data_IF_841083977890
#
_entry.id   IF_841083977890
#
_cell.length_a   1.000
_cell.length_b   1.000
_cell.length_c   1.000
_cell.angle_alpha   90.00
_cell.angle_beta   90.00
_cell.angle_gamma   90.00
#
_symmetry.space_group_name_H-M   'P 1'
#
loop_
_entity.id
_entity.type
_entity.pdbx_description
1 polymer ?
#
# COMPACT_ATOMS: atom_id res chain seq x y z
N UNK A 1 -21.76 7.19 5.79
CA UNK A 1 -22.89 8.00 5.85
C UNK A 1 -23.77 7.65 5.12
N UNK A 2 -25.26 7.71 5.71
CA UNK A 2 -27.06 7.27 5.60
C UNK A 2 -27.26 7.54 3.65
N UNK A 3 -27.41 6.58 3.35
CA UNK A 3 -28.36 6.94 2.06
C UNK A 3 -29.18 8.07 1.97
N UNK A 4 -29.23 9.09 1.35
CA UNK A 4 -30.37 10.01 1.22
C UNK A 4 -29.95 11.11 2.04
N UNK A 5 -28.75 11.46 2.75
CA UNK A 5 -28.56 12.46 3.04
C UNK A 5 -28.42 13.40 2.37
N UNK A 6 -29.19 14.75 2.85
CA UNK A 6 -29.04 15.96 2.21
C UNK A 6 -27.52 16.44 1.71
N UNK A 7 -27.87 17.54 1.38
CA UNK A 7 -26.58 18.41 0.60
C UNK A 7 -25.78 18.98 1.85
N UNK A 8 -26.82 19.71 2.74
CA UNK A 8 -26.34 20.18 3.80
C UNK A 8 -25.40 19.38 4.97
N UNK A 9 -26.01 18.48 5.17
CA UNK A 9 -25.73 16.96 5.75
C UNK A 9 -24.14 16.15 5.34
N UNK A 10 -24.33 16.42 4.02
CA UNK A 10 -22.59 16.09 3.46
C UNK A 10 -21.46 17.56 3.73
N UNK A 11 -22.30 18.51 3.66
CA UNK A 11 -21.73 19.65 3.42
C UNK A 11 -20.71 19.36 5.06
N UNK A 12 -21.89 19.27 6.17
CA UNK A 12 -21.64 19.84 7.59
C UNK A 12 -20.52 18.29 7.95
N UNK A 13 -20.55 16.78 7.35
CA UNK A 13 -19.52 16.16 7.89
C UNK A 13 -18.70 16.24 6.91
N UNK A 14 -18.20 16.92 5.68
CA UNK A 14 -17.40 17.19 5.20
C UNK A 14 -16.03 18.23 6.13
N UNK A 15 -16.69 19.53 6.19
CA UNK A 15 -15.99 20.44 7.35
C UNK A 15 -16.00 19.82 8.68
N UNK A 16 -16.07 19.05 9.29
CA UNK A 16 -15.57 18.49 10.45
C UNK A 16 -14.55 17.18 10.07
N UNK A 17 -14.63 16.58 9.28
CA UNK A 17 -13.33 15.64 8.31
C UNK A 17 -12.24 16.41 8.13
N UNK A 18 -12.28 17.80 7.29
CA UNK A 18 -11.24 18.61 6.88
C UNK A 18 -10.65 19.15 8.20
N UNK A 19 -11.99 19.83 9.25
CA UNK A 19 -10.66 20.23 10.45
C UNK A 19 -10.17 19.50 11.11
N UNK A 20 -10.54 18.32 11.53
CA UNK A 20 -10.03 16.93 12.07
C UNK A 20 -9.17 16.63 11.46
N UNK A 21 -8.91 16.61 9.72
CA UNK A 21 -7.25 16.45 9.04
C UNK A 21 -6.61 17.56 9.58
N UNK A 22 -6.80 18.32 9.35
CA UNK A 22 -6.05 19.57 9.63
C UNK A 22 -5.18 19.62 10.99
N UNK A 23 -6.26 19.15 11.99
CA UNK A 23 -5.31 19.37 13.51
C UNK A 23 -4.83 18.01 13.47
N UNK A 24 -5.07 17.00 12.66
CA UNK A 24 -3.98 15.76 13.06
C UNK A 24 -2.96 15.51 12.42
N UNK A 25 -3.09 16.51 10.87
CA UNK A 25 -1.74 16.71 10.32
C UNK A 25 -0.56 17.99 10.60
N UNK A 26 -1.53 18.71 11.67
CA UNK A 26 -0.78 19.67 12.50
C UNK A 26 0.04 19.28 13.87
N UNK A 27 0.15 17.49 14.66
CA UNK A 27 0.22 17.19 15.59
C UNK A 27 -0.19 16.55 16.50
N UNK A 28 -1.79 16.83 16.19
CA UNK A 28 -2.60 16.55 17.49
C UNK A 28 -2.82 15.12 16.84
N UNK A 29 -2.52 14.17 17.84
CA UNK A 29 -1.94 12.49 17.50
C UNK A 29 -3.82 12.08 17.88
N UNK A 30 -4.69 12.23 18.82
CA UNK A 30 -6.26 12.33 19.22
C UNK A 30 -6.60 12.54 17.41
N UNK A 31 -6.61 13.43 16.98
CA UNK A 31 -7.13 13.89 15.72
C UNK A 31 -6.94 13.37 14.52
N UNK A 32 -5.14 13.05 14.52
CA UNK A 32 -4.87 12.24 13.13
C UNK A 32 -5.39 10.42 13.43
N UNK A 33 -5.64 9.69 14.59
CA UNK A 33 -5.92 8.62 14.69
C UNK A 33 -7.57 8.75 14.15
N UNK A 34 -8.21 10.09 14.82
CA UNK A 34 -9.70 10.02 14.39
C UNK A 34 -10.05 10.35 12.75
N UNK A 35 -8.83 11.42 11.84
CA UNK A 35 -8.66 11.04 10.67
C UNK A 35 -8.44 10.55 9.73
N UNK A 36 -7.82 9.44 10.05
CA UNK A 36 -7.32 7.97 9.42
C UNK A 36 -8.50 7.22 9.56
N UNK A 37 -9.26 6.95 10.43
CA UNK A 37 -10.43 6.26 10.66
C UNK A 37 -11.42 6.96 9.88
N UNK A 38 -12.23 7.76 9.58
CA UNK A 38 -13.08 8.71 9.10
C UNK A 38 -12.49 8.07 7.26
N UNK A 39 -11.43 8.33 7.44
CA UNK A 39 -10.75 8.41 5.66
C UNK A 39 -10.88 7.03 5.53
N UNK A 40 -10.53 6.16 5.91
CA UNK A 40 -10.73 5.16 5.73
C UNK A 40 -12.03 4.41 5.52
N UNK A 41 -13.03 4.82 6.30
CA UNK A 41 -14.46 4.65 6.32
C UNK A 41 -14.75 5.39 5.13
N UNK A 42 -14.42 6.43 4.19
CA UNK A 42 -14.63 6.79 2.91
C UNK A 42 -14.56 6.06 2.20
N UNK A 43 -12.76 5.35 2.43
CA UNK A 43 -12.46 4.32 1.12
C UNK A 43 -12.98 2.85 1.18
N UNK A 44 -13.03 2.53 2.23
CA UNK A 44 -13.73 0.89 2.14
C UNK A 44 -15.68 0.92 2.52
N UNK A 45 -16.49 1.92 2.85
CA UNK A 45 -17.30 1.31 2.47
C UNK A 45 -18.38 0.99 1.68
N UNK A 46 -19.15 0.00 1.80
CA UNK A 46 -19.44 -1.15 0.61
C UNK A 46 -20.84 -0.44 0.12
N UNK A 47 -21.11 0.38 0.48
CA UNK A 47 -22.67 1.16 -0.28
C UNK A 47 -22.48 1.83 -1.40
N UNK A 48 -23.05 0.91 -2.50
CA UNK A 48 -22.98 1.41 -3.77
C UNK A 48 -23.23 3.08 -4.35
N UNK A 49 -24.74 3.26 -3.64
CA UNK A 49 -25.16 4.75 -3.83
C UNK A 49 -24.42 5.74 -3.07
N UNK A 50 -23.72 5.67 -2.06
CA UNK A 50 -22.65 6.51 -1.33
C UNK A 50 -21.51 6.68 -1.95
N UNK A 51 -20.96 5.74 -2.76
CA UNK A 51 -20.17 5.78 -3.43
C UNK A 51 -19.07 6.94 -3.92
N UNK A 52 -20.17 7.54 -4.76
CA UNK A 52 -19.38 8.84 -6.01
C UNK A 52 -19.26 10.30 -4.38
N UNK A 53 -19.75 10.25 -3.58
CA UNK A 53 -19.79 11.21 -2.37
C UNK A 53 -19.41 10.72 -1.61
N UNK A 54 -18.47 9.64 -1.24
CA UNK A 54 -17.57 9.28 -0.53
C UNK A 54 -16.44 9.30 -1.33
N UNK A 55 -15.76 8.97 -2.56
CA UNK A 55 -14.98 9.42 -3.50
C UNK A 55 -14.59 10.79 -3.56
N UNK A 56 -15.87 11.83 -3.90
CA UNK A 56 -15.34 13.30 -3.65
C UNK A 56 -14.68 13.96 -2.26
N UNK A 57 -15.39 13.57 -1.06
CA UNK A 57 -15.09 13.64 0.21
C UNK A 57 -13.81 13.15 0.59
N UNK A 58 -13.32 12.23 -0.16
CA UNK A 58 -12.30 11.95 0.05
C UNK A 58 -11.28 12.53 -0.77
N UNK A 59 -11.41 13.05 -2.06
CA UNK A 59 -10.45 13.97 -2.53
C UNK A 59 -10.80 15.36 -2.15
N UNK A 60 -11.67 15.91 -1.41
CA UNK A 60 -11.34 17.42 -0.52
C UNK A 60 -10.72 16.96 0.66
N UNK A 61 -10.12 15.64 1.25
CA UNK A 61 -9.36 15.15 2.20
C UNK A 61 -7.32 15.65 1.69
N UNK A 62 -7.53 14.49 0.54
CA UNK A 62 -6.66 14.93 -0.31
C UNK A 62 -5.84 16.09 -0.53
N UNK A 63 -6.50 16.92 -0.87
CA UNK A 63 -6.20 18.28 -0.96
C UNK A 63 -5.53 19.32 0.26
N UNK A 64 -6.37 18.80 1.32
CA UNK A 64 -5.76 19.10 2.70
C UNK A 64 -4.63 18.65 2.75
N UNK A 65 -4.65 17.18 2.43
CA UNK A 65 -2.98 16.58 2.60
C UNK A 65 -2.35 17.10 2.13
N UNK A 66 -2.41 17.56 0.65
CA UNK A 66 -1.20 18.18 -0.03
C UNK A 66 -0.74 19.07 0.04
N UNK A 67 -1.12 20.37 1.00
CA UNK A 67 -0.68 21.54 1.85
C UNK A 67 -0.12 20.72 2.81
N UNK A 68 0.16 20.05 3.47
CA UNK A 68 0.79 19.36 4.72
C UNK A 68 2.26 18.63 4.18
N UNK A 69 2.03 18.48 2.74
CA UNK A 69 3.63 17.37 2.07
C UNK A 69 4.63 18.57 2.25
N UNK A 70 5.80 18.07 2.47
CA UNK A 70 6.72 18.51 2.15
C UNK A 70 7.51 18.98 0.87
N UNK A 71 7.86 20.21 0.51
CA UNK A 71 8.02 20.31 -1.03
C UNK A 71 9.64 20.20 -0.59
N UNK A 72 9.90 19.01 -1.48
CA UNK A 72 11.36 18.55 -1.80
C UNK A 72 12.23 19.71 -2.15
N UNK A 73 13.51 20.34 -0.89
CA UNK A 73 13.83 21.48 -1.46
C UNK A 73 14.69 21.36 -2.22
N UNK A 74 14.76 22.07 -3.39
CA UNK A 74 15.96 22.19 -4.34
C UNK A 74 15.86 21.13 -5.80
N UNK A 75 14.56 21.00 -6.10
CA UNK A 75 14.46 19.85 -6.69
C UNK A 75 14.40 20.69 -7.88
N UNK A 76 15.01 20.03 -8.72
CA UNK A 76 15.41 20.17 -10.21
C UNK A 76 15.03 18.70 -11.03
N UNK A 77 14.62 19.00 -12.10
CA UNK A 77 14.53 17.88 -13.16
C UNK A 77 15.85 17.04 -13.15
N UNK A 78 16.04 16.06 -13.78
CA UNK A 78 17.25 15.16 -14.59
C UNK A 78 16.67 14.63 -15.67
N UNK A 79 17.87 14.27 -16.60
CA UNK A 79 17.38 13.11 -17.61
C UNK A 79 16.79 11.78 -17.01
N UNK A 80 15.80 11.40 -17.97
CA UNK A 80 15.45 9.91 -17.56
C UNK A 80 16.24 9.20 -16.75
N UNK A 81 16.91 8.98 -17.59
CA UNK A 81 17.91 7.55 -17.18
C UNK A 81 18.42 7.95 -15.72
N UNK A 82 19.05 9.37 -15.65
CA UNK A 82 19.34 9.76 -14.09
C UNK A 82 18.22 9.98 -13.13
N UNK A 83 17.17 9.98 -13.68
CA UNK A 83 15.80 9.88 -12.69
C UNK A 83 15.36 8.44 -12.56
N UNK A 84 15.55 7.35 -13.09
CA UNK A 84 15.84 5.98 -12.63
C UNK A 84 16.69 5.72 -11.62
N UNK A 85 17.90 6.04 -11.77
CA UNK A 85 18.54 5.47 -10.70
C UNK A 85 18.72 6.60 -9.23
N UNK A 86 18.11 8.07 -9.46
CA UNK A 86 17.68 8.61 -8.36
C UNK A 86 16.11 7.77 -7.73
N UNK A 87 15.36 7.29 -7.91
CA UNK A 87 14.60 6.69 -7.64
C UNK A 87 14.73 5.07 -7.08
N UNK A 88 15.68 4.22 -7.91
CA UNK A 88 16.01 3.32 -7.61
C UNK A 88 16.93 3.34 -6.33
N UNK A 89 17.58 4.13 -6.10
CA UNK A 89 18.75 4.59 -5.13
C UNK A 89 18.07 4.90 -3.60
N UNK A 90 16.42 5.41 -4.55
CA UNK A 90 15.90 6.18 -2.81
C UNK A 90 14.71 4.79 -2.17
N UNK A 91 14.60 3.91 -3.06
CA UNK A 91 13.80 3.03 -2.73
C UNK A 91 15.15 1.93 -1.80
N UNK A 92 15.69 1.67 -2.48
CA UNK A 92 16.76 0.87 -1.91
C UNK A 92 17.53 1.22 -0.71
N UNK A 93 17.77 2.52 -0.59
CA UNK A 93 17.76 3.54 0.79
C UNK A 93 16.97 2.63 1.65
N UNK A 94 16.02 2.99 1.09
CA UNK A 94 14.79 2.48 2.42
C UNK A 94 14.15 1.87 2.50
N UNK A 95 14.67 0.46 1.69
CA UNK A 95 14.52 -0.92 1.74
C UNK A 95 14.41 -1.33 3.43
N UNK A 96 13.16 -2.01 3.32
CA UNK A 96 13.26 -3.39 5.07
C UNK A 96 13.75 -3.79 5.28
N UNK A 97 15.01 -4.28 4.24
CA UNK A 97 15.60 -6.02 4.45
C UNK A 97 16.74 -5.69 5.54
N UNK A 98 17.06 -3.96 6.18
CA UNK A 98 17.45 -4.26 7.39
C UNK A 98 16.77 -3.49 8.91
N UNK A 99 15.56 -3.62 8.24
CA UNK A 99 14.64 -3.39 9.30
C UNK A 99 15.04 -4.63 10.87
N UNK A 100 14.88 -4.43 11.80
CA UNK A 100 15.14 -5.16 12.87
C UNK A 100 13.52 -6.52 12.76
N UNK A 101 12.58 -6.17 12.78
CA UNK A 101 11.62 -7.05 12.24
C UNK A 101 11.85 -7.75 11.28
N UNK A 102 12.49 -7.39 10.01
CA UNK A 102 12.85 -8.32 9.27
C UNK A 102 14.20 -9.13 9.28
N UNK A 103 15.22 -8.62 9.62
CA UNK A 103 16.48 -9.66 10.53
C UNK A 103 16.26 -10.92 11.06
N UNK A 104 14.89 -10.05 12.14
CA UNK A 104 14.60 -11.65 13.13
C UNK A 104 13.73 -12.42 12.39
N UNK A 105 12.92 -12.23 11.52
CA UNK A 105 12.02 -12.70 10.77
C UNK A 105 12.70 -13.38 9.67
N UNK A 106 13.81 -13.25 9.08
CA UNK A 106 14.32 -13.83 8.19
C UNK A 106 15.71 -14.27 8.20
N UNK A 107 16.12 -13.36 9.03
CA UNK A 107 17.99 -13.96 9.01
C UNK A 107 18.03 -14.78 10.41
N UNK A 108 16.78 -15.32 11.68
CA UNK A 108 16.92 -15.76 12.64
C UNK A 108 15.48 -17.21 12.84
N UNK A 109 15.82 -18.00 13.28
CA UNK A 109 14.51 -18.60 13.55
C UNK A 109 13.62 -18.28 14.90
N UNK A 110 12.49 -17.56 14.20
CA UNK A 110 11.15 -16.76 15.13
C UNK A 110 10.87 -18.24 15.54
N UNK A 111 10.23 -18.03 16.85
CA UNK A 111 8.93 -18.25 17.02
C UNK A 111 7.85 -18.24 15.78
N UNK A 112 6.71 -19.65 16.39
CA UNK A 112 6.11 -19.81 14.67
C UNK A 112 4.63 -18.63 15.46
N UNK A 113 4.73 -17.98 16.83
CA UNK A 113 3.87 -16.70 17.05
C UNK A 113 4.05 -15.11 16.35
N UNK A 114 5.27 -15.32 15.97
CA UNK A 114 6.13 -13.64 15.24
C UNK A 114 5.52 -14.47 13.89
N UNK A 115 5.47 -15.09 13.15
CA UNK A 115 5.29 -15.33 12.22
C UNK A 115 3.80 -15.27 11.57
N UNK A 116 2.76 -15.78 12.45
CA UNK A 116 1.46 -15.81 12.67
C UNK A 116 1.47 -14.12 12.65
N UNK A 117 1.54 -13.41 13.49
CA UNK A 117 1.71 -12.08 13.84
C UNK A 117 1.96 -10.84 12.28
N UNK A 118 3.48 -11.32 11.86
CA UNK A 118 3.36 -11.20 10.34
C UNK A 118 2.14 -11.30 9.45
N UNK A 119 2.19 -12.12 9.21
CA UNK A 119 1.76 -12.86 8.43
C UNK A 119 0.36 -12.12 8.79
N UNK A 120 -0.69 -12.05 9.51
CA UNK A 120 -1.58 -11.33 9.83
C UNK A 120 -1.30 -10.06 9.43
N UNK A 121 -0.92 -9.15 9.70
CA UNK A 121 -0.52 -8.03 8.87
C UNK A 121 -0.05 -7.98 7.57
N UNK A 122 0.66 -9.31 6.92
CA UNK A 122 0.82 -9.15 5.61
C UNK A 122 0.15 -9.19 4.46
N UNK A 123 -1.53 -9.94 5.22
CA UNK A 123 -2.97 -10.45 4.54
C UNK A 123 -3.66 -8.52 4.46
N UNK A 124 -3.97 -7.45 5.78
CA UNK A 124 -3.88 -6.40 5.63
C UNK A 124 -3.40 -5.45 4.49
N UNK A 125 -2.17 -5.97 4.02
CA UNK A 125 -1.59 -5.26 3.64
C UNK A 125 -1.70 -5.48 1.33
N UNK A 126 -1.97 -6.74 1.61
CA UNK A 126 -1.71 -7.10 0.56
C UNK A 126 -2.97 -7.80 -0.69
N UNK A 127 -4.30 -7.84 0.68
CA UNK A 127 -5.77 -8.77 0.46
C UNK A 127 -6.29 -7.99 -0.67
N UNK A 128 -6.11 -6.71 -1.34
CA UNK A 128 -6.62 -5.78 -1.98
C UNK A 128 -5.61 -5.03 -3.24
N UNK A 129 -4.70 -5.42 -3.67
CA UNK A 129 -3.57 -5.20 -4.84
C UNK A 129 -4.13 -5.10 -5.60
N UNK A 130 -5.28 -5.84 -5.82
CA UNK A 130 -5.70 -5.90 -7.76
C UNK A 130 -6.29 -4.83 -7.90
N UNK A 131 -7.09 -4.23 -6.39
CA UNK A 131 -8.12 -2.99 -6.96
C UNK A 131 -7.43 -1.65 -7.16
N UNK A 132 -5.88 -1.76 -6.60
CA UNK A 132 -5.20 -0.77 -6.95
C UNK A 132 -4.77 -0.42 -7.98
N UNK A 133 -4.48 -1.11 -8.67
CA UNK A 133 -4.39 -1.94 -9.79
C UNK A 133 -5.39 -1.10 -11.00
N UNK A 134 -6.42 -1.96 -10.24
CA UNK A 134 -7.95 -1.21 -11.40
C UNK A 134 -8.32 -0.01 -11.18
N UNK A 135 -7.94 0.75 -9.93
CA UNK A 135 -8.01 2.20 -9.74
C UNK A 135 -7.05 2.72 -10.72
N UNK A 136 -5.74 2.62 -10.62
CA UNK A 136 -4.90 2.97 -11.83
C UNK A 136 -4.89 2.53 -12.92
N UNK A 137 -5.49 2.06 -13.34
CA UNK A 137 -5.37 2.09 -14.89
C UNK A 137 -6.63 2.15 -15.65
N UNK A 138 -7.67 2.66 -14.70
CA UNK A 138 -8.69 3.71 -15.20
C UNK A 138 -8.02 4.99 -15.37
N UNK A 139 -7.18 5.83 -14.87
CA UNK A 139 -6.47 7.06 -15.23
C UNK A 139 -6.17 7.12 -16.58
N UNK A 140 -5.32 6.22 -17.04
CA UNK A 140 -5.34 6.62 -18.21
C UNK A 140 -6.26 6.68 -19.26
N UNK A 141 -5.89 7.76 -20.31
CA UNK A 141 -7.04 7.52 -21.70
C UNK A 141 -6.66 6.45 -22.64
N UNK A 142 -5.54 6.61 -22.85
CA UNK A 142 -4.49 5.12 -23.57
C UNK A 142 -4.69 4.15 -23.37
N UNK A 143 -5.30 2.98 -24.06
CA UNK A 143 -5.35 1.92 -24.21
C UNK A 143 -4.25 1.13 -23.69
N UNK A 144 -3.05 1.59 -24.79
CA UNK A 144 -1.57 0.77 -24.54
C UNK A 144 -1.01 1.11 -23.10
N UNK A 145 -1.61 2.49 -22.95
CA UNK A 145 -0.65 2.63 -21.26
C UNK A 145 -1.45 2.00 -20.29
N UNK A 146 -2.71 1.88 -20.07
CA UNK A 146 -3.11 1.23 -19.75
C UNK A 146 -3.33 -0.54 -19.82
N UNK A 147 -2.72 -1.19 -20.56
CA UNK A 147 -2.63 -2.50 -20.54
C UNK A 147 -1.42 -2.81 -19.60
N UNK A 148 -0.58 -1.97 -18.96
CA UNK A 148 0.31 -2.70 -18.39
C UNK A 148 -0.39 -3.04 -17.15
N UNK A 149 -1.06 -2.38 -16.66
CA UNK A 149 -2.37 -2.34 -15.04
C UNK A 149 -2.81 -3.86 -15.56
N UNK A 150 -3.77 -3.71 -16.83
CA UNK A 150 -4.52 -4.78 -16.82
C UNK A 150 -3.84 -6.11 -17.48
N UNK A 151 -2.69 -6.57 -17.81
CA UNK A 151 -2.00 -7.62 -17.71
C UNK A 151 -1.69 -8.34 -16.87
N UNK A 152 -0.98 -7.32 -15.46
CA UNK A 152 -0.68 -7.17 -13.86
C UNK A 152 -1.91 -7.58 -13.36
N UNK A 153 -2.82 -6.66 -13.35
CA UNK A 153 -4.54 -7.39 -13.31
C UNK A 153 -4.64 -8.82 -13.66
N UNK A 154 -4.77 -9.44 -14.47
CA UNK A 154 -5.13 -10.76 -15.18
C UNK A 154 -4.02 -11.87 -14.50
N UNK A 155 -3.15 -11.45 -14.35
CA UNK A 155 -2.10 -12.22 -13.40
C UNK A 155 -2.64 -12.34 -11.86
N UNK A 156 -3.14 -10.73 -11.10
CA UNK A 156 -3.26 -11.41 -9.80
C UNK A 156 -4.81 -12.16 -9.84
N UNK A 157 -6.05 -12.03 -10.70
CA UNK A 157 -6.78 -12.59 -10.42
C UNK A 157 -6.62 -14.08 -11.25
N UNK A 158 -5.77 -14.34 -11.35
CA UNK A 158 -5.46 -16.22 -11.71
C UNK A 158 -5.77 -16.49 -13.12
N UNK A 159 -5.12 -15.44 -13.41
CA UNK A 159 -5.68 -15.70 -15.02
C UNK A 159 -6.90 -16.56 -15.51
N UNK A 160 -6.77 -17.54 -16.44
CA UNK A 160 -7.59 -18.80 -16.64
C UNK A 160 -8.31 -19.41 -15.63
N UNK A 161 -7.64 -19.07 -14.45
CA UNK A 161 -8.04 -20.07 -12.78
C UNK A 161 -8.10 -19.16 -11.48
N UNK A 162 -9.70 -18.58 -11.59
CA UNK A 162 -9.56 -17.89 -10.00
C UNK A 162 -9.70 -18.29 -8.92
N UNK A 163 -9.32 -19.59 -8.80
CA UNK A 163 -8.86 -20.72 -7.31
C UNK A 163 -7.61 -20.17 -7.26
N UNK A 164 -6.79 -20.05 -8.20
CA UNK A 164 -5.52 -19.17 -8.31
C UNK A 164 -5.50 -17.78 -8.06
N UNK A 165 -5.57 -17.12 -8.09
CA UNK A 165 -5.86 -15.84 -7.70
C UNK A 165 -5.16 -15.20 -6.88
N UNK A 166 -4.57 -14.16 -6.76
CA UNK A 166 -3.51 -13.98 -5.36
C UNK A 166 -3.79 -13.67 -4.19
N UNK A 167 -5.19 -12.74 -3.78
CA UNK A 167 -6.06 -13.51 -2.61
C UNK A 167 -6.23 -14.69 -2.02
N UNK A 168 -6.43 -15.57 -3.02
CA UNK A 168 -7.34 -17.07 -2.87
C UNK A 168 -5.78 -17.65 -2.15
N UNK A 169 -4.90 -17.74 -2.89
CA UNK A 169 -3.34 -17.96 -2.81
C UNK A 169 -2.56 -18.17 -1.43
N UNK A 170 -2.76 -16.82 -0.72
CA UNK A 170 -2.56 -15.65 0.36
C UNK A 170 -3.60 -16.06 1.37
N UNK A 171 -4.74 -16.81 1.11
CA UNK A 171 -5.88 -17.18 2.15
C UNK A 171 -5.87 -18.75 2.01
N UNK A 172 -5.05 -19.23 1.64
CA UNK A 172 -4.35 -20.30 1.67
C UNK A 172 -3.50 -20.66 2.91
N UNK A 173 -2.69 -19.97 2.37
CA UNK A 173 -1.28 -19.57 3.56
C UNK A 173 -1.96 -18.78 4.74
N UNK A 174 -3.15 -18.61 5.18
CA UNK A 174 -3.40 -17.58 6.47
C UNK A 174 -4.25 -18.71 7.00
N UNK A 175 -4.87 -19.67 6.52
CA UNK A 175 -5.92 -20.75 6.91
C UNK A 175 -4.92 -21.94 7.38
N UNK A 176 -3.16 -22.16 6.61
CA UNK A 176 -2.38 -23.03 7.23
C UNK A 176 -1.68 -22.67 8.65
N UNK A 177 -1.70 -21.53 8.71
CA UNK A 177 -1.69 -21.14 10.03
C UNK A 177 -2.81 -20.42 11.38
N UNK A 178 -4.02 -20.98 10.68
CA UNK A 178 -5.28 -20.01 11.44
C UNK A 178 -5.34 -19.17 11.52
N UNK A 179 -5.06 -18.39 10.75
CA UNK A 179 -5.47 -16.84 10.85
C UNK A 179 -6.74 -16.68 9.61
N UNK A 180 -7.88 -16.58 10.45
CA UNK A 180 -9.01 -15.82 9.32
C UNK A 180 -8.75 -15.06 8.65
N UNK A 181 -8.84 -14.77 7.17
CA UNK A 181 -8.69 -14.29 5.97
C UNK A 181 -9.54 -12.97 6.06
N UNK A 182 -9.93 -12.17 6.62
CA UNK A 182 -10.70 -11.29 6.87
C UNK A 182 -10.08 -10.15 8.05
N UNK A 183 -10.39 -8.99 7.65
CA UNK A 183 -10.06 -7.74 8.32
C UNK A 183 -11.39 -6.58 8.83
N UNK A 184 -11.17 -6.69 10.32
CA UNK A 184 -11.55 -5.47 10.80
C UNK A 184 -11.13 -4.81 11.05
N UNK A 185 -11.20 -4.23 9.85
CA UNK A 185 -11.23 -2.34 9.96
C UNK A 185 -11.17 -0.96 10.75
N UNK A 186 -12.46 -1.36 11.51
CA UNK A 186 -12.12 -0.30 12.99
C UNK A 186 -11.39 -0.77 14.14
N UNK A 187 -11.19 -2.40 14.01
CA UNK A 187 -9.83 -2.19 14.76
C UNK A 187 -8.81 -1.87 14.89
N UNK A 188 -8.40 -1.59 13.33
CA UNK A 188 -6.85 -1.47 13.00
C UNK A 188 -6.28 -0.10 13.66
N UNK A 189 -4.53 -0.32 13.57
CA UNK A 189 -4.46 1.09 14.56
C UNK A 189 -3.97 1.62 13.67
N UNK A 190 -3.92 3.37 14.03
CA UNK A 190 -4.56 4.44 13.24
C UNK A 190 -3.61 4.48 12.02
N UNK A 191 -2.02 4.04 12.54
CA UNK A 191 -1.15 3.49 11.24
C UNK A 191 -1.04 2.81 10.27
N UNK A 192 -1.90 1.51 10.54
CA UNK A 192 -2.25 0.74 9.56
C UNK A 192 -3.34 1.44 8.57
N UNK A 193 -4.05 2.06 9.12
CA UNK A 193 -5.20 2.80 8.71
C UNK A 193 -4.48 4.04 8.11
N UNK A 194 -3.62 4.49 8.38
CA UNK A 194 -2.61 5.49 7.50
C UNK A 194 -1.81 5.00 6.23
N UNK A 195 -1.06 3.91 6.11
CA UNK A 195 -0.67 2.70 5.17
C UNK A 195 -1.81 2.52 4.22
N UNK A 196 -2.97 1.89 4.95
CA UNK A 196 -3.96 1.95 3.55
C UNK A 196 -4.60 2.95 3.18
N UNK A 197 -5.29 4.22 3.30
CA UNK A 197 -5.35 5.29 2.99
C UNK A 197 -4.29 5.69 1.72
N UNK A 198 -3.16 5.99 2.71
CA UNK A 198 -2.27 6.54 1.29
C UNK A 198 -1.78 5.60 0.52
N UNK A 199 -1.77 4.29 0.20
CA UNK A 199 -1.98 3.40 -1.16
C UNK A 199 -3.30 3.19 -2.32
N UNK A 200 -4.50 3.73 -1.39
CA UNK A 200 -6.30 4.12 -2.13
C UNK A 200 -5.76 5.71 -2.33
N UNK A 201 -5.34 6.73 -1.68
CA UNK A 201 -5.03 8.04 -1.91
C UNK A 201 -3.99 8.07 -3.03
N UNK A 202 -2.95 7.55 -3.54
CA UNK A 202 -2.02 7.32 -4.12
C UNK A 202 -2.57 7.17 -5.64
N UNK A 203 -3.57 5.96 -5.49
CA UNK A 203 -4.17 5.36 -6.75
C UNK A 203 -5.02 6.34 -7.33
N UNK A 204 -6.15 7.41 -6.27
CA UNK A 204 -7.11 7.97 -7.00
C UNK A 204 -6.46 9.24 -6.66
N UNK A 205 -5.10 9.94 -6.57
CA UNK A 205 -5.01 10.89 -6.54
C UNK A 205 -5.07 11.50 -8.02
N UNK A 206 -5.46 12.80 -8.30
CA UNK A 206 -5.49 13.56 -9.56
C UNK A 206 -4.54 13.38 -10.65
N UNK A 207 -3.58 13.22 -9.76
CA UNK A 207 -2.10 12.86 -11.08
C UNK A 207 -1.32 11.77 -10.67
N UNK A 208 -1.56 11.11 -12.19
CA UNK A 208 -1.12 9.80 -12.15
C UNK A 208 0.31 9.32 -11.72
N UNK A 209 1.11 10.57 -11.42
CA UNK A 209 2.64 10.45 -10.71
C UNK A 209 2.70 9.77 -9.41
N UNK A 210 1.69 9.86 -8.29
CA UNK A 210 1.16 9.48 -7.32
C UNK A 210 1.12 7.88 -7.11
N UNK A 211 0.56 7.47 -8.25
CA UNK A 211 -0.30 5.86 -7.94
C UNK A 211 0.97 5.44 -8.96
N UNK A 212 2.17 5.98 -9.71
CA UNK A 212 2.74 5.26 -10.85
C UNK A 212 4.01 5.13 -9.44
N UNK A 213 4.59 6.18 -8.64
CA UNK A 213 5.37 5.95 -7.39
C UNK A 213 5.25 5.33 -7.00
N UNK A 214 3.82 4.88 -5.99
CA UNK A 214 3.55 3.88 -4.96
C UNK A 214 3.72 2.38 -5.83
N UNK A 215 3.21 1.79 -6.90
CA UNK A 215 3.11 1.34 -7.15
C UNK A 215 4.53 0.22 -7.71
N UNK A 216 5.26 1.08 -8.66
CA UNK A 216 6.59 0.98 -8.93
C UNK A 216 7.31 0.81 -7.24
N UNK A 217 7.24 1.52 -6.87
CA UNK A 217 8.13 0.88 -5.33
C UNK A 217 7.73 -0.34 -4.71
N UNK A 218 6.32 -0.78 -4.75
CA UNK A 218 6.03 -1.97 -4.27
C UNK A 218 6.55 -3.25 -4.48
N UNK A 219 6.02 -3.13 -6.51
CA UNK A 219 6.87 -3.95 -7.11
C UNK A 219 8.23 -4.03 -7.20
N UNK A 220 8.88 -3.18 -7.22
CA UNK A 220 10.52 -3.15 -7.13
C UNK A 220 11.36 -3.79 -5.94
N UNK A 221 10.54 -3.61 -4.83
CA UNK A 221 11.09 -4.52 -3.39
C UNK A 221 9.93 -5.91 -3.38
N UNK A 222 9.29 -6.36 -4.34
CA UNK A 222 7.62 -7.50 -3.62
C UNK A 222 9.12 -8.41 -4.43
N UNK A 223 9.45 -8.92 -4.86
CA UNK A 223 10.29 -10.30 -5.51
C UNK A 223 11.49 -10.75 -4.11
N UNK A 224 12.12 -9.68 -4.04
CA UNK A 224 13.03 -9.61 -2.88
C UNK A 224 12.90 -9.79 -1.46
N UNK A 225 11.43 -9.40 -1.00
CA UNK A 225 10.46 -9.55 0.29
C UNK A 225 9.67 -10.90 -0.23
N UNK A 226 8.91 -11.21 -1.16
CA UNK A 226 8.40 -12.57 -1.24
C UNK A 226 9.67 -13.50 -1.53
N UNK A 227 10.41 -13.56 -1.68
CA UNK A 227 11.66 -14.76 -2.01
C UNK A 227 12.24 -15.08 -0.13
N UNK A 228 12.53 -14.01 0.53
CA UNK A 228 12.23 -14.43 1.67
C UNK A 228 11.61 -15.14 2.83
N UNK A 229 10.18 -14.58 2.45
CA UNK A 229 9.22 -15.50 3.29
C UNK A 229 9.01 -16.80 2.89
N UNK A 230 9.01 -16.96 1.53
CA UNK A 230 9.14 -18.32 1.12
C UNK A 230 10.33 -19.32 1.70
N UNK A 231 11.63 -18.37 1.83
CA UNK A 231 12.54 -19.05 2.03
C UNK A 231 12.13 -19.41 3.78
N UNK A 232 11.45 -18.63 4.62
CA UNK A 232 11.25 -18.49 5.70
C UNK A 232 9.85 -19.31 6.11
N UNK A 233 9.07 -19.74 5.12
CA UNK A 233 8.37 -20.75 4.95
C UNK A 233 8.61 -22.25 4.72
N UNK A 234 9.90 -22.06 3.84
CA UNK A 234 10.46 -23.36 3.44
C UNK A 234 11.20 -24.11 4.80
N UNK A 235 11.93 -23.28 5.51
CA UNK A 235 12.60 -23.28 6.89
C UNK A 235 11.45 -23.77 8.18
N UNK A 236 10.31 -23.56 7.90
CA UNK A 236 9.31 -23.81 9.32
C UNK A 236 8.63 -25.27 8.64
N UNK A 237 9.32 -25.78 7.49
CA UNK A 237 8.46 -26.95 6.98
C UNK A 237 7.05 -26.80 6.17
N UNK A 238 6.64 -25.30 6.02
CA UNK A 238 5.36 -25.14 5.38
C UNK A 238 5.18 -25.84 3.89
N UNK A 239 4.31 -26.77 3.44
CA UNK A 239 3.90 -27.15 2.41
C UNK A 239 3.87 -26.32 1.06
N UNK A 240 4.25 -26.41 -0.03
CA UNK A 240 4.29 -25.50 -1.11
C UNK A 240 2.97 -24.79 -1.73
N UNK A 241 1.88 -26.02 -1.39
CA UNK A 241 0.92 -25.53 -1.83
C UNK A 241 0.34 -23.80 -0.74
N UNK A 242 0.24 -24.25 0.21
CA UNK A 242 0.16 -22.83 1.27
C UNK A 242 1.45 -21.96 1.02
N UNK A 243 2.34 -22.15 0.26
CA UNK A 243 3.97 -21.15 0.14
C UNK A 243 3.60 -20.30 -1.54
N UNK A 244 2.25 -20.85 -2.44
CA UNK A 244 2.52 -20.76 -3.53
C UNK A 244 2.81 -19.58 -4.07
N UNK A 245 1.81 -18.51 -3.44
CA UNK A 245 1.43 -17.23 -3.58
C UNK A 245 3.02 -16.35 -3.50
N UNK A 246 3.83 -16.77 -2.55
CA UNK A 246 4.94 -16.15 -1.87
C UNK A 246 6.54 -16.69 -3.01
N UNK A 247 6.20 -18.12 -3.34
CA UNK A 247 6.86 -18.79 -4.77
C UNK A 247 6.71 -17.83 -6.13
N UNK A 248 5.53 -17.60 -6.07
CA UNK A 248 5.01 -17.13 -7.76
C UNK A 248 5.67 -15.64 -7.78
N UNK A 249 5.18 -14.75 -6.46
CA UNK A 249 5.91 -13.29 -6.36
C UNK A 249 7.18 -13.20 -6.34
N UNK A 250 7.96 -14.35 -5.85
CA UNK A 250 9.53 -13.90 -5.99
C UNK A 250 10.01 -14.26 -7.41
N UNK A 251 9.42 -14.56 -8.64
CA UNK A 251 9.71 -14.88 -10.17
C UNK A 251 9.29 -13.52 -10.81
N UNK A 252 7.64 -13.53 -10.50
CA UNK A 252 7.31 -12.55 -11.67
C UNK A 252 7.32 -10.99 -11.51
N UNK A 253 7.61 -10.51 -10.37
CA UNK A 253 7.89 -9.12 -10.65
C UNK A 253 8.62 -8.27 -11.25
N UNK A 254 9.80 -8.61 -11.05
CA UNK A 254 10.59 -8.24 -12.22
C UNK A 254 10.36 -7.84 -12.94
N UNK A 255 9.76 -8.76 -13.93
CA UNK A 255 8.61 -8.22 -15.37
C UNK A 255 8.06 -7.12 -15.24
N UNK A 256 7.12 -7.10 -14.02
CA UNK A 256 5.94 -6.33 -13.99
C UNK A 256 7.11 -5.06 -13.84
N UNK A 257 8.03 -4.90 -13.08
CA UNK A 257 8.78 -3.42 -12.72
C UNK A 257 9.48 -2.89 -13.82
N UNK A 258 9.73 -3.72 -14.81
CA UNK A 258 10.58 -2.83 -16.13
C UNK A 258 9.42 -2.82 -17.07
N UNK A 259 8.06 -3.23 -17.43
CA UNK A 259 7.15 -2.94 -17.89
C UNK A 259 6.83 -1.88 -17.49
N UNK A 260 6.56 -1.28 -16.03
CA UNK A 260 6.09 -0.01 -15.44
C UNK A 260 7.02 0.91 -15.65
N UNK A 261 8.11 0.40 -15.22
CA UNK A 261 9.44 1.79 -16.06
C UNK A 261 9.50 2.46 -17.49
N UNK A 262 9.18 1.32 -18.14
CA UNK A 262 9.12 1.88 -19.66
C UNK A 262 7.70 2.87 -19.75
N UNK A 263 6.84 2.55 -18.90
CA UNK A 263 5.46 3.70 -18.67
C UNK A 263 5.78 4.99 -17.87
N UNK A 264 6.75 4.78 -16.94
CA UNK A 264 7.11 6.38 -16.16
C UNK A 264 8.10 6.96 -16.88
N UNK A 265 8.78 6.14 -18.05
CA UNK A 265 9.55 7.04 -18.83
C UNK A 265 8.83 7.94 -19.72
N UNK A 266 7.72 7.40 -20.25
CA UNK A 266 6.90 8.34 -21.12
C UNK A 266 6.81 9.91 -20.23
N UNK A 267 6.59 9.63 -19.05
CA UNK A 267 5.81 11.24 -18.17
C UNK A 267 7.33 11.70 -17.75
N UNK A 268 8.18 10.59 -17.37
CA UNK A 268 9.57 11.56 -16.78
C UNK A 268 10.25 12.69 -17.43
N UNK A 269 9.95 13.14 -18.02
CA UNK A 269 10.31 14.74 -19.02
C UNK A 269 9.82 15.47 -18.64
N UNK A 270 8.90 15.26 -17.60
CA UNK A 270 7.96 16.47 -17.06
C UNK A 270 8.78 16.82 -15.76
N UNK A 271 9.41 17.90 -15.39
CA UNK A 271 9.62 17.92 -13.91
C UNK A 271 8.85 18.25 -13.11
N UNK A 272 7.76 18.46 -13.12
CA UNK A 272 6.13 18.47 -12.01
C UNK A 272 5.73 17.11 -12.14
N UNK A 273 5.86 15.83 -13.21
CA UNK A 273 5.68 14.91 -12.49
C UNK A 273 6.70 13.80 -11.87
N UNK A 274 8.41 14.50 -12.31
CA UNK A 274 8.86 13.83 -11.29
C UNK A 274 9.49 14.43 -10.09
N UNK A 275 8.65 16.08 -9.63
CA UNK A 275 8.76 16.34 -8.11
C UNK A 275 7.54 15.21 -7.46
N UNK A 276 6.58 15.16 -8.25
CA UNK A 276 5.34 14.47 -7.70
C UNK A 276 4.96 13.20 -7.20
N UNK A 277 6.00 12.73 -7.94
CA UNK A 277 6.62 11.12 -8.31
C UNK A 277 7.47 10.74 -7.01
N UNK A 278 8.52 11.52 -6.47
CA UNK A 278 9.63 11.55 -5.64
C UNK A 278 8.72 12.14 -4.23
N UNK A 279 7.76 13.09 -4.18
CA UNK A 279 6.98 13.24 -3.54
C UNK A 279 6.37 11.80 -2.69
N UNK A 280 5.35 11.49 -3.41
CA UNK A 280 4.85 10.25 -3.76
C UNK A 280 5.88 9.05 -2.93
N UNK A 281 6.93 8.84 -3.85
CA UNK A 281 7.71 7.42 -3.25
C UNK A 281 7.91 8.12 -1.71
N UNK A 282 8.44 9.49 -1.21
CA UNK A 282 9.34 9.60 0.13
C UNK A 282 8.06 9.53 1.23
N UNK A 283 6.73 9.83 0.89
CA UNK A 283 5.29 9.61 1.50
C UNK A 283 5.10 8.35 1.85
N UNK A 284 5.19 7.24 0.93
CA UNK A 284 4.78 5.76 0.83
C UNK A 284 5.83 5.04 1.76
N UNK A 285 6.97 5.93 2.09
CA UNK A 285 7.97 5.18 2.65
C UNK A 285 7.89 5.76 4.17
N UNK A 286 7.89 7.32 4.15
CA UNK A 286 7.78 6.94 5.30
C UNK A 286 6.77 6.61 6.59
N UNK A 287 5.27 6.38 6.07
CA UNK A 287 4.29 6.05 6.15
C UNK A 287 4.09 5.12 6.94
N UNK A 288 5.14 3.96 5.47
CA UNK A 288 5.70 2.20 5.18
C UNK A 288 6.67 2.17 6.90
N UNK A 289 7.52 2.76 7.02
CA UNK A 289 8.42 2.79 8.03
C UNK A 289 7.82 3.10 9.36
N UNK A 290 6.94 4.58 9.60
CA UNK A 290 6.49 4.50 11.04
C UNK A 290 5.44 2.98 10.87
N UNK A 291 4.98 2.45 9.88
CA UNK A 291 3.78 1.17 10.47
C UNK A 291 4.36 0.20 10.73
N UNK A 292 6.15 -0.37 10.18
CA UNK A 292 6.83 -1.32 10.37
C UNK A 292 7.48 -1.17 12.00
N UNK A 293 7.90 -0.33 12.34
CA UNK A 293 8.55 -0.18 13.52
C UNK A 293 7.28 -0.01 14.76
N UNK A 294 6.09 0.04 14.64
CA UNK A 294 4.87 -0.12 15.39
C UNK A 294 4.79 -1.70 15.20
N UNK A 295 4.68 -2.63 14.47
CA UNK A 295 4.66 -3.94 13.53
C UNK A 295 6.14 -4.88 14.54
N UNK A 296 6.94 -4.02 14.90
CA UNK A 296 8.20 -4.64 15.36
C UNK A 296 8.01 -4.48 17.05
N UNK A 297 7.35 -3.34 17.78
CA UNK A 297 6.86 -3.16 19.43
C UNK A 297 6.27 -3.70 19.39
N UNK A 298 5.20 -4.02 18.73
CA UNK A 298 4.12 -5.09 18.78
C UNK A 298 4.71 -6.62 19.59
N UNK A 299 5.13 -6.87 18.54
CA UNK A 299 6.13 -8.20 18.42
C UNK A 299 6.42 -8.50 19.27
N UNK A 300 7.75 -7.49 19.91
CA UNK A 300 8.45 -7.71 21.15
C UNK A 300 7.36 -7.74 22.13
N UNK A 301 6.66 -6.52 22.48
CA UNK A 301 5.65 -6.76 23.79
C UNK A 301 4.55 -7.96 23.77
N UNK A 302 4.59 -8.79 22.94
CA UNK A 302 3.90 -10.12 22.51
C UNK A 302 4.61 -11.40 23.22
N UNK A 303 5.97 -11.04 22.81
CA UNK A 303 6.81 -12.30 22.55
C UNK A 303 7.17 -12.35 24.39
N UNK A 304 7.28 -10.65 25.25
CA UNK A 304 7.72 -10.52 26.61
C UNK A 304 6.41 -10.83 27.21
N UNK A 305 5.05 -10.60 26.89
CA UNK A 305 3.78 -11.25 27.40
C UNK A 305 3.83 -12.97 27.99
N UNK A 306 4.40 -13.98 26.85
CA UNK A 306 4.57 -15.12 26.87
C UNK A 306 5.82 -15.57 27.30
N UNK A 307 6.88 -14.83 27.89
CA UNK A 307 8.04 -15.70 28.48
C UNK A 307 7.78 -15.38 30.06
#
# INVERSE_FOLDING_TARGET
MKPGASLDQITLALEAILAVTAKGLGGDASAYAQYQALLLELHVGSDPHTEPTRRWMASQVYLVEDRFAPEPAGFSAVPVEEFRKKVDAEIEARSRVRHPMSVHLFQGTPPVEDVRFFLEHHWVRSYNFYSLLAELAFRFENIEDASVFYRNLYGEAGAETPERSHPALLSHLMTYFDIPPRIDFPALHPLEKAYLNNRIRCVRHTDVAWGLALLYAVESVSCVNHRRIYELLQRLGVPEQPSEFHRLHGTQDEIDTEEMWALIAKFAPSEDFQRKFMQSLARHFEINRAYFDLLWEQMQANSLAMA
#
